data_IF_209791095336
#
_entry.id   IF_209791095336
#
_cell.length_a   1.000
_cell.length_b   1.000
_cell.length_c   1.000
_cell.angle_alpha   90.00
_cell.angle_beta   90.00
_cell.angle_gamma   90.00
#
_symmetry.space_group_name_H-M   'P 1'
#
loop_
_entity.id
_entity.type
_entity.pdbx_description
1 polymer ?
#
# COMPACT_ATOMS: atom_id res chain seq x y z
N UNK A 1 44.01 -24.63 -2.33
CA UNK A 1 42.70 -24.46 -3.26
C UNK A 1 41.54 -24.82 -2.39
N UNK A 2 41.32 -23.82 -2.10
CA UNK A 2 39.37 -23.91 -1.42
C UNK A 2 38.92 -22.93 -2.34
N UNK A 3 38.14 -23.70 -3.50
CA UNK A 3 37.34 -23.30 -4.37
C UNK A 3 35.90 -23.80 -3.60
N UNK A 4 35.65 -23.31 -2.35
CA UNK A 4 34.30 -23.01 -1.92
C UNK A 4 33.88 -22.94 -0.32
N UNK A 5 34.78 -21.63 0.85
CA UNK A 5 34.27 -21.36 1.67
C UNK A 5 32.85 -20.75 1.38
N UNK A 6 32.13 -21.17 1.88
CA UNK A 6 30.96 -21.25 1.83
C UNK A 6 30.86 -19.67 2.90
N UNK A 7 30.46 -18.62 2.70
CA UNK A 7 29.57 -17.86 3.69
C UNK A 7 28.59 -17.89 4.28
N UNK A 8 28.56 -17.84 5.46
CA UNK A 8 27.63 -17.65 6.22
C UNK A 8 26.94 -16.96 6.34
N UNK A 9 26.68 -15.71 5.08
CA UNK A 9 25.90 -15.07 5.65
C UNK A 9 24.39 -14.89 4.42
N UNK A 10 23.53 -15.37 4.77
CA UNK A 10 22.00 -15.72 4.40
C UNK A 10 21.67 -14.03 3.63
N UNK A 11 21.81 -13.93 2.25
CA UNK A 11 21.40 -12.74 2.13
C UNK A 11 19.59 -12.62 2.47
N UNK A 12 19.56 -11.53 3.23
CA UNK A 12 17.59 -11.45 3.52
C UNK A 12 16.89 -10.65 2.40
N UNK A 13 16.19 -11.89 1.85
CA UNK A 13 15.27 -11.89 0.72
C UNK A 13 14.13 -11.52 1.03
N UNK A 14 13.48 -10.25 0.77
CA UNK A 14 12.12 -9.95 1.10
C UNK A 14 11.18 -10.78 0.50
N UNK A 15 9.92 -11.03 1.33
CA UNK A 15 9.02 -12.13 1.15
C UNK A 15 8.36 -11.60 -0.40
N UNK A 16 7.76 -12.47 -0.81
CA UNK A 16 7.49 -12.02 -2.49
C UNK A 16 6.40 -11.64 -3.03
N UNK A 17 5.37 -11.07 -1.37
CA UNK A 17 4.35 -10.69 -1.41
C UNK A 17 5.15 -8.85 -1.27
N UNK A 18 5.88 -8.58 -1.11
CA UNK A 18 6.65 -7.49 -0.85
C UNK A 18 7.00 -7.02 -2.60
N UNK A 19 7.74 -7.34 -3.69
CA UNK A 19 7.49 -7.09 -4.72
C UNK A 19 6.61 -7.00 -5.35
N UNK A 20 5.64 -7.84 -5.57
CA UNK A 20 4.41 -8.32 -6.20
C UNK A 20 3.18 -7.50 -6.19
N UNK A 21 2.57 -6.84 -6.95
CA UNK A 21 1.39 -6.30 -7.26
C UNK A 21 0.40 -7.69 -7.79
N UNK A 22 -0.98 -7.72 -7.32
CA UNK A 22 -1.29 -8.63 -7.93
C UNK A 22 -2.91 -8.32 -8.65
N UNK A 23 -3.14 -7.93 -9.30
CA UNK A 23 -4.65 -7.39 -9.82
C UNK A 23 -5.69 -8.39 -9.29
N UNK A 24 -6.53 -7.88 -8.75
CA UNK A 24 -8.14 -8.37 -8.31
C UNK A 24 -8.66 -9.10 -8.48
N UNK A 25 -8.88 -8.49 -10.09
CA UNK A 25 -10.25 -8.39 -11.34
C UNK A 25 -9.45 -9.78 -12.22
N UNK A 26 -8.41 -9.49 -12.52
CA UNK A 26 -8.04 -10.43 -13.74
C UNK A 26 -6.50 -11.32 -13.39
N UNK A 27 -6.20 -11.02 -12.25
CA UNK A 27 -5.01 -12.01 -11.41
C UNK A 27 -3.64 -11.45 -12.33
N UNK A 28 -3.62 -10.74 -13.17
CA UNK A 28 -2.22 -10.33 -13.83
C UNK A 28 -1.13 -10.19 -12.61
N UNK A 29 0.05 -10.22 -12.52
CA UNK A 29 1.18 -9.91 -11.76
C UNK A 29 1.76 -8.80 -11.97
N UNK A 30 2.27 -7.56 -11.52
CA UNK A 30 3.19 -6.59 -11.69
C UNK A 30 4.15 -6.18 -10.58
N UNK A 31 5.16 -5.77 -11.14
CA UNK A 31 5.98 -5.22 -9.81
C UNK A 31 4.97 -4.25 -9.65
N UNK A 32 5.25 -4.20 -8.13
CA UNK A 32 4.73 -3.26 -7.23
C UNK A 32 5.35 -1.56 -7.76
N UNK A 33 6.43 -1.47 -7.96
CA UNK A 33 7.04 -0.23 -9.02
C UNK A 33 6.18 0.39 -10.21
N UNK A 34 6.18 -1.09 -11.13
CA UNK A 34 5.11 -0.60 -12.21
C UNK A 34 4.00 -0.36 -11.76
N UNK A 35 3.01 -1.19 -11.01
CA UNK A 35 2.02 -1.33 -10.51
C UNK A 35 1.54 0.74 -9.99
N UNK A 36 2.59 0.93 -9.00
CA UNK A 36 2.90 2.50 -8.43
C UNK A 36 2.69 3.55 -9.77
N UNK A 37 3.52 3.69 -10.78
CA UNK A 37 3.49 4.61 -11.64
C UNK A 37 2.43 4.35 -12.85
N UNK A 38 1.98 2.97 -12.61
CA UNK A 38 1.08 3.42 -13.32
C UNK A 38 -0.45 4.01 -12.54
N UNK A 39 -0.48 4.45 -11.33
CA UNK A 39 -1.48 4.79 -10.80
C UNK A 39 -2.45 4.12 -10.44
N UNK A 40 -2.05 2.78 -9.83
CA UNK A 40 -2.61 1.81 -9.08
C UNK A 40 -3.74 1.56 -10.33
N UNK A 41 -3.74 1.53 -11.28
CA UNK A 41 -4.26 0.80 -12.49
C UNK A 41 -3.77 -0.09 -13.26
N UNK A 42 -5.01 -1.20 -13.69
CA UNK A 42 -4.27 -2.27 -14.24
C UNK A 42 -3.96 -2.02 -15.24
N UNK A 43 -2.96 -2.19 -16.62
CA UNK A 43 -3.10 -2.04 -17.83
C UNK A 43 -3.18 -3.29 -18.81
N UNK A 44 -3.77 -4.46 -18.48
CA UNK A 44 -4.34 -5.44 -18.85
C UNK A 44 -5.95 -5.16 -18.69
N UNK A 45 -6.51 -4.81 -17.74
CA UNK A 45 -7.99 -4.83 -17.61
C UNK A 45 -9.13 -3.39 -17.02
N UNK A 46 -8.29 -3.01 -17.11
CA UNK A 46 -8.54 -1.05 -16.17
C UNK A 46 -9.09 -1.06 -15.17
N UNK A 47 -8.97 -1.88 -14.23
CA UNK A 47 -9.19 -1.97 -12.80
C UNK A 47 -8.43 -1.12 -12.21
N UNK A 48 -9.29 -0.28 -11.67
CA UNK A 48 -8.51 0.60 -10.57
C UNK A 48 -8.36 -0.22 -9.25
N UNK A 49 -7.26 0.09 -8.55
CA UNK A 49 -6.77 -0.52 -7.80
C UNK A 49 -7.27 0.64 -6.28
N UNK A 50 -7.26 -0.09 -4.83
CA UNK A 50 -7.37 1.03 -3.93
C UNK A 50 -6.26 1.91 -4.29
N UNK A 51 -6.48 2.83 -3.24
CA UNK A 51 -5.92 4.02 -3.67
C UNK A 51 -6.08 4.86 -1.82
N UNK A 52 -5.15 5.42 -1.45
CA UNK A 52 -5.29 6.05 -0.26
C UNK A 52 -5.62 7.50 -0.98
N UNK A 53 -6.45 8.00 0.43
CA UNK A 53 -6.35 9.64 0.57
C UNK A 53 -4.96 10.75 0.41
N UNK A 54 -4.15 10.29 0.77
CA UNK A 54 -2.98 11.05 0.99
C UNK A 54 -2.26 10.95 -0.94
N UNK A 55 -2.31 9.66 -1.36
CA UNK A 55 -1.99 9.18 -2.70
C UNK A 55 -2.66 10.01 -3.43
N UNK A 56 -4.19 10.08 -3.42
CA UNK A 56 -5.34 10.84 -4.33
C UNK A 56 -4.98 12.42 -4.49
N UNK A 57 -4.36 13.17 -3.51
CA UNK A 57 -4.20 14.59 -2.54
C UNK A 57 -2.98 14.58 -3.65
N UNK A 58 -1.80 13.59 -4.02
CA UNK A 58 -0.90 14.26 -4.30
C UNK A 58 -0.80 14.24 -6.39
N UNK A 59 -1.77 12.92 -6.65
CA UNK A 59 -2.31 13.34 -8.07
C UNK A 59 -3.11 14.37 -8.54
N UNK A 60 -3.81 15.05 -8.05
CA UNK A 60 -4.78 16.15 -7.94
C UNK A 60 -3.98 17.53 -7.90
N UNK A 61 -2.79 17.88 -6.44
CA UNK A 61 -2.95 19.13 -6.11
C UNK A 61 -1.27 18.97 -6.40
N UNK A 62 -0.79 20.41 -6.63
CA UNK A 62 0.49 20.40 -7.16
C UNK A 62 1.31 20.33 -6.26
N UNK A 63 2.63 20.00 -6.15
CA UNK A 63 3.43 19.44 -5.41
C UNK A 63 3.80 20.57 -4.29
N UNK A 64 3.83 20.58 -3.19
CA UNK A 64 3.48 20.85 -1.58
C UNK A 64 2.78 22.34 -1.40
N UNK A 65 1.43 22.39 -2.61
CA UNK A 65 0.23 23.30 -2.21
C UNK A 65 -0.98 22.84 -1.09
N UNK A 66 -0.63 21.74 -1.24
CA UNK A 66 -1.71 21.01 -0.42
C UNK A 66 -1.40 21.41 1.21
N UNK A 67 -2.84 21.68 1.23
CA UNK A 67 -2.79 22.14 2.65
C UNK A 67 -3.93 21.52 3.70
N UNK A 68 -3.42 20.53 4.95
CA UNK A 68 -4.70 19.89 5.84
C UNK A 68 -6.01 20.68 6.50
N UNK A 69 -6.91 21.27 6.51
CA UNK A 69 -7.44 21.64 7.25
C UNK A 69 -8.21 20.68 8.34
N UNK A 70 -8.56 20.90 9.38
CA UNK A 70 -8.87 20.19 10.68
C UNK A 70 -8.54 18.75 10.68
N UNK A 71 -7.06 18.99 10.72
CA UNK A 71 -6.39 17.76 11.15
C UNK A 71 -6.43 17.22 12.47
N UNK A 72 -6.85 18.26 13.45
CA UNK A 72 -7.27 17.81 15.02
C UNK A 72 -8.37 17.13 14.95
N UNK A 73 -9.27 16.91 14.38
CA UNK A 73 -10.23 16.42 13.89
C UNK A 73 -10.53 14.90 14.19
N UNK A 74 -10.85 14.22 15.27
CA UNK A 74 -11.01 12.63 15.63
C UNK A 74 -12.37 12.07 15.77
N UNK A 75 -12.53 11.35 15.74
CA UNK A 75 -14.06 10.51 15.64
C UNK A 75 -14.37 10.79 17.54
N UNK A 76 -15.70 11.00 17.72
CA UNK A 76 -15.83 11.11 18.90
C UNK A 76 -17.41 9.73 19.11
N UNK A 77 -16.57 8.47 20.18
CA UNK A 77 -18.14 7.45 20.22
C UNK A 77 -19.10 7.81 21.31
N UNK A 78 -20.08 8.58 21.12
CA UNK A 78 -21.02 8.87 22.00
C UNK A 78 -22.02 7.52 22.30
N UNK A 79 -22.11 7.04 21.64
CA UNK A 79 -22.41 5.54 21.51
C UNK A 79 -21.84 4.33 22.41
N UNK A 80 -20.58 4.47 22.99
CA UNK A 80 -19.89 3.55 23.73
C UNK A 80 -19.76 2.35 22.77
N UNK A 81 -20.18 2.22 21.50
CA UNK A 81 -20.27 1.21 20.92
C UNK A 81 -19.49 -0.03 20.65
N UNK A 82 -20.09 -1.04 20.78
CA UNK A 82 -19.34 -2.50 20.83
C UNK A 82 -19.78 -3.69 20.00
N UNK A 83 -19.19 -4.10 18.85
CA UNK A 83 -19.39 -5.10 18.44
C UNK A 83 -18.65 -6.28 18.86
N UNK A 84 -18.93 -7.74 18.17
CA UNK A 84 -18.60 -8.74 19.38
C UNK A 84 -16.76 -9.05 19.14
N UNK A 85 -16.30 -7.98 18.30
CA UNK A 85 -14.67 -8.50 18.73
C UNK A 85 -14.30 -7.11 19.19
N UNK A 86 -15.24 -6.40 19.49
CA UNK A 86 -14.27 -5.41 20.80
C UNK A 86 -15.08 -3.78 20.66
N UNK A 87 -14.24 -3.13 21.12
CA UNK A 87 -14.36 -1.39 20.63
C UNK A 87 -14.07 -1.29 19.53
N UNK A 88 -14.23 -0.21 18.56
CA UNK A 88 -13.77 0.18 17.15
C UNK A 88 -11.91 0.70 17.74
N UNK A 89 -11.28 -0.14 17.00
CA UNK A 89 -9.63 0.85 17.31
C UNK A 89 -9.48 2.56 16.97
N UNK A 90 -8.71 3.39 17.88
CA UNK A 90 -8.73 4.22 17.78
C UNK A 90 -8.02 4.82 16.65
#
# INVERSE_FOLDING_TARGET
MSWFEATKDKPKIPPAKALWAICPKCKSHFSKEAWKAHGGICPKCNYHGRLSARERIAQIADAGSFEEICREVGYSDHLHFHDATGAYAD
#
